data_IF_815850262256
#
_entry.id   IF_815850262256
#
_cell.length_a   1.000
_cell.length_b   1.000
_cell.length_c   1.000
_cell.angle_alpha   90.00
_cell.angle_beta   90.00
_cell.angle_gamma   90.00
#
_symmetry.space_group_name_H-M   'P 1'
#
loop_
_entity.id
_entity.type
_entity.pdbx_description
1 polymer ?
#
# COMPACT_ATOMS: atom_id res chain seq x y z
N UNK A 1 -17.97 -3.97 -0.84
CA UNK A 1 -16.84 -3.78 -1.92
C UNK A 1 -17.50 -3.60 -3.38
N UNK A 2 -16.55 -2.52 -4.23
CA UNK A 2 -16.99 -2.19 -5.24
C UNK A 2 -17.79 -0.74 -5.57
N UNK A 3 -16.82 0.00 -5.00
CA UNK A 3 -17.08 1.47 -4.56
C UNK A 3 -16.84 2.62 -5.89
N UNK A 4 -16.83 1.84 -7.17
CA UNK A 4 -16.45 2.22 -8.19
C UNK A 4 -16.81 2.16 -9.47
N UNK A 5 -17.72 3.30 -10.14
CA UNK A 5 -18.56 2.94 -11.02
C UNK A 5 -17.61 1.88 -12.14
N UNK A 6 -18.98 0.93 -13.09
CA UNK A 6 -18.85 -0.21 -13.67
C UNK A 6 -17.84 0.98 -15.14
N UNK A 7 -16.28 0.29 -15.76
CA UNK A 7 -15.48 0.78 -16.85
C UNK A 7 -14.64 1.38 -16.12
N UNK A 8 -14.49 1.73 -14.35
CA UNK A 8 -13.12 2.00 -13.81
C UNK A 8 -12.27 0.76 -14.23
N UNK A 9 -10.90 1.12 -14.81
CA UNK A 9 -10.09 0.12 -15.07
C UNK A 9 -8.79 0.96 -13.87
N UNK A 10 -8.61 -0.41 -12.71
CA UNK A 10 -7.76 -0.38 -12.07
C UNK A 10 -6.27 -1.03 -11.98
N UNK A 11 -4.67 -0.40 -11.76
CA UNK A 11 -3.91 -1.20 -12.10
C UNK A 11 -2.90 -1.16 -10.71
N UNK A 12 -1.94 -2.54 -10.09
CA UNK A 12 -1.72 -2.67 -9.41
C UNK A 12 -0.04 -2.52 -9.83
N UNK A 13 0.77 -1.93 -9.03
CA UNK A 13 1.65 -2.72 -9.12
C UNK A 13 3.33 -3.35 -7.73
N UNK A 14 2.98 -4.99 -8.39
CA UNK A 14 3.83 -5.80 -7.41
C UNK A 14 5.49 -5.83 -7.61
N UNK A 15 6.23 -5.10 -6.83
CA UNK A 15 7.55 -4.43 -7.43
C UNK A 15 8.35 -5.75 -7.68
N UNK A 16 7.94 -6.84 -6.78
CA UNK A 16 9.02 -7.79 -6.85
C UNK A 16 8.25 -9.28 -5.91
N UNK A 17 8.56 -10.20 -5.60
CA UNK A 17 8.07 -11.56 -5.21
C UNK A 17 8.26 -11.94 -3.97
N UNK A 18 7.22 -12.59 -3.53
CA UNK A 18 7.69 -13.17 -2.21
C UNK A 18 8.94 -13.84 -1.34
N UNK A 19 9.29 -14.73 -2.48
CA UNK A 19 10.55 -15.34 -2.07
C UNK A 19 11.78 -14.34 -1.52
N UNK A 20 12.14 -12.95 -1.79
CA UNK A 20 12.74 -11.99 -1.34
C UNK A 20 12.39 -11.66 0.26
N UNK A 21 11.06 -12.29 0.84
CA UNK A 21 10.68 -11.77 1.80
C UNK A 21 10.42 -13.20 3.09
N UNK A 22 10.42 -14.20 2.59
CA UNK A 22 9.94 -15.42 3.34
C UNK A 22 10.39 -15.80 4.56
N UNK A 23 11.65 -15.43 4.70
CA UNK A 23 12.35 -15.88 6.38
C UNK A 23 11.84 -14.72 6.85
N UNK A 24 11.01 -13.12 6.32
CA UNK A 24 10.43 -12.08 7.73
C UNK A 24 9.28 -11.82 7.39
N UNK A 25 8.73 -11.16 6.96
CA UNK A 25 7.25 -11.00 6.90
C UNK A 25 5.81 -11.60 6.78
N UNK A 26 6.93 -13.09 6.55
CA UNK A 26 5.70 -14.46 6.01
C UNK A 26 6.21 -15.23 6.55
N UNK A 27 7.15 -15.18 8.07
CA UNK A 27 7.70 -16.09 9.22
C UNK A 27 6.90 -15.42 10.17
N UNK A 28 6.08 -16.35 11.33
CA UNK A 28 5.76 -16.20 12.27
C UNK A 28 6.27 -15.57 13.50
N UNK A 29 7.97 -15.93 13.58
CA UNK A 29 9.03 -16.42 14.56
C UNK A 29 9.43 -14.59 14.26
N UNK A 30 9.28 -14.34 13.14
CA UNK A 30 10.29 -12.96 13.09
C UNK A 30 9.28 -11.80 13.18
N UNK A 31 7.62 -11.98 12.66
CA UNK A 31 6.48 -11.36 13.38
C UNK A 31 6.50 -11.18 14.32
N UNK A 32 6.36 -11.90 15.11
CA UNK A 32 6.50 -12.14 17.12
C UNK A 32 7.71 -11.28 17.43
N UNK A 33 8.79 -11.65 17.12
CA UNK A 33 10.29 -10.84 17.61
C UNK A 33 10.07 -9.33 16.76
N UNK A 34 9.25 -9.19 16.25
CA UNK A 34 8.94 -7.75 15.90
C UNK A 34 7.89 -6.84 15.97
N UNK A 35 7.08 -6.92 16.37
CA UNK A 35 5.70 -7.24 16.95
C UNK A 35 4.82 -6.33 15.92
N UNK A 36 5.20 -7.51 14.64
CA UNK A 36 4.21 -6.99 13.68
C UNK A 36 2.51 -7.09 13.60
N UNK A 37 2.13 -7.76 14.35
CA UNK A 37 1.01 -8.54 14.25
C UNK A 37 -0.42 -7.94 15.27
N UNK A 38 0.33 -7.31 16.17
CA UNK A 38 -0.85 -6.89 17.34
C UNK A 38 -0.84 -5.19 17.46
N UNK A 39 -0.83 -4.66 16.48
CA UNK A 39 -0.62 -3.02 16.16
C UNK A 39 -1.96 -2.88 15.56
N UNK A 40 -2.43 -2.04 16.25
CA UNK A 40 -3.77 -1.34 15.17
C UNK A 40 -3.49 -1.00 13.71
N UNK A 41 -4.99 -2.04 13.06
CA UNK A 41 -4.36 -1.67 11.62
C UNK A 41 -5.48 -0.40 11.35
N UNK A 42 -4.29 0.34 10.19
CA UNK A 42 -5.07 1.15 9.48
C UNK A 42 -6.71 1.30 8.58
N UNK A 43 -7.66 1.64 9.09
CA UNK A 43 -8.87 1.47 8.16
C UNK A 43 -8.90 2.07 6.85
N UNK A 44 -8.30 3.43 6.95
CA UNK A 44 -8.27 4.19 5.54
C UNK A 44 -7.25 4.73 5.49
N UNK A 45 -6.46 4.55 4.29
CA UNK A 45 -4.88 5.64 3.96
C UNK A 45 -4.78 7.16 4.03
N UNK A 46 -3.92 7.43 5.46
CA UNK A 46 -3.79 8.51 5.35
C UNK A 46 -3.33 9.54 4.06
N UNK A 47 -3.85 11.08 3.77
CA UNK A 47 -3.58 11.61 2.34
C UNK A 47 -2.42 12.30 2.70
N UNK A 48 -2.01 11.95 1.86
CA UNK A 48 -0.66 12.70 1.19
C UNK A 48 -0.20 13.30 -0.11
N UNK A 49 0.05 14.87 0.50
CA UNK A 49 0.21 16.21 -0.56
C UNK A 49 1.93 16.75 -0.27
N UNK A 50 2.26 15.75 0.37
CA UNK A 50 4.27 16.20 0.44
C UNK A 50 4.99 15.36 -0.14
N UNK A 51 6.28 15.81 -0.25
CA UNK A 51 7.57 14.53 -0.48
C UNK A 51 7.82 13.67 0.45
N UNK A 52 7.29 14.10 1.87
CA UNK A 52 8.16 13.54 2.96
C UNK A 52 8.09 12.37 3.13
N UNK A 53 9.01 11.79 4.44
CA UNK A 53 8.79 10.31 4.67
C UNK A 53 7.31 10.00 5.12
N UNK A 54 6.88 8.50 4.62
CA UNK A 54 5.66 7.95 5.50
C UNK A 54 5.94 6.89 6.13
N UNK A 55 5.07 6.98 6.70
CA UNK A 55 5.04 5.50 8.12
C UNK A 55 4.00 4.60 7.71
N UNK A 56 3.46 4.41 6.76
CA UNK A 56 2.21 3.59 6.25
C UNK A 56 2.04 3.63 5.26
N UNK A 57 0.45 3.21 5.11
CA UNK A 57 -0.44 3.41 3.93
C UNK A 57 -1.10 4.38 4.14
N UNK A 58 -0.61 5.12 2.37
CA UNK A 58 -1.34 6.60 2.07
C UNK A 58 -2.04 6.35 0.58
N UNK A 59 -2.60 7.60 0.77
CA UNK A 59 -3.24 7.91 -0.94
C UNK A 59 -2.80 9.63 -0.80
N UNK A 60 -2.68 9.22 -2.61
CA UNK A 60 -2.43 11.10 -2.85
C UNK A 60 -3.52 10.81 -4.21
N UNK A 61 -3.95 12.25 -4.66
CA UNK A 61 -5.16 12.31 -5.70
C UNK A 61 -4.24 12.60 -6.05
N UNK A 62 -3.99 12.26 -7.63
CA UNK A 62 -3.39 13.06 -8.77
C UNK A 62 -4.17 13.40 -9.64
N UNK A 63 -3.89 14.90 -10.34
CA UNK A 63 -4.34 15.48 -11.29
C UNK A 63 -4.28 14.63 -12.59
N UNK A 64 -5.05 14.39 -13.39
CA UNK A 64 -5.09 13.54 -14.45
C UNK A 64 -3.71 14.88 -15.44
N UNK A 65 -2.49 14.33 -15.17
CA UNK A 65 -1.51 14.94 -16.20
C UNK A 65 -2.03 15.32 -17.98
N UNK A 66 -2.40 16.38 -18.25
CA UNK A 66 -2.80 16.58 -19.48
C UNK A 66 -2.24 15.51 -20.55
N UNK A 67 -3.39 14.94 -20.96
CA UNK A 67 -2.89 14.22 -22.12
C UNK A 67 -1.66 14.33 -22.96
N UNK A 68 -0.70 13.87 -23.17
CA UNK A 68 0.06 14.00 -23.78
C UNK A 68 -0.05 13.39 -25.47
N UNK A 69 -0.02 14.13 -26.40
CA UNK A 69 -0.51 13.78 -27.37
C UNK A 69 0.54 13.08 -28.40
#
# INVERSE_FOLDING_TARGET
>A
ARTRPRGTRIAAVFPDGPQRYFDTVFNDEFCAAHGLLDGPVREDPAGYVSADAVSGWTRRVMDRTGAVR
#
